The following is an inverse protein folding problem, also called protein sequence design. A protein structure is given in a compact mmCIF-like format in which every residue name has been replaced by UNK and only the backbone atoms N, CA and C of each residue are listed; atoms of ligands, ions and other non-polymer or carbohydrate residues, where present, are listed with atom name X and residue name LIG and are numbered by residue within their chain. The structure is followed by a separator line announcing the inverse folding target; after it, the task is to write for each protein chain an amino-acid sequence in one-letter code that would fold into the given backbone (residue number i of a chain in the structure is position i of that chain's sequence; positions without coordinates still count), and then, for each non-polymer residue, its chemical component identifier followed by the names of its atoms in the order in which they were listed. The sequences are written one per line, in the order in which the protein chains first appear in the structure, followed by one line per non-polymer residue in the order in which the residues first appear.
data_IF_700272413734
#
_entry.id   IF_700272413734
#
_cell.length_a   1.000
_cell.length_b   1.000
_cell.length_c   1.000
_cell.angle_alpha   90.00
_cell.angle_beta   90.00
_cell.angle_gamma   90.00
#
_symmetry.space_group_name_H-M   'P 1'
#
loop_
_entity.id
_entity.type
_entity.pdbx_description
1 polymer ?
#
# COMPACT_ATOMS: atom_id res chain seq x y z
N UNK A 1 -13.90 8.58 -14.11
CA UNK A 1 -13.79 10.22 -13.11
C UNK A 1 -11.94 10.46 -13.76
N UNK A 2 -11.46 11.62 -13.89
CA UNK A 2 -10.36 12.16 -13.62
C UNK A 2 -9.54 11.82 -12.49
N UNK A 3 -8.13 11.29 -12.98
CA UNK A 3 -7.53 11.23 -11.68
C UNK A 3 -6.85 13.19 -11.00
N UNK A 4 -7.28 12.05 -9.51
CA UNK A 4 -6.82 13.45 -8.97
C UNK A 4 -5.31 13.94 -8.72
N UNK A 5 -4.66 15.68 -8.76
CA UNK A 5 -3.34 15.59 -8.54
C UNK A 5 -3.41 16.10 -7.22
N UNK A 6 -3.90 16.38 -6.80
CA UNK A 6 -4.27 17.55 -5.39
C UNK A 6 -3.49 16.29 -4.13
N UNK A 7 -2.17 17.14 -3.20
CA UNK A 7 -2.23 16.41 -2.41
C UNK A 7 -3.29 15.76 -1.21
N UNK A 8 -2.85 15.39 -1.07
CA UNK A 8 -3.64 15.07 0.76
C UNK A 8 -3.25 15.52 1.79
N UNK A 9 -4.13 15.85 2.69
CA UNK A 9 -3.53 16.83 4.10
C UNK A 9 -2.74 15.88 5.04
N UNK A 10 -2.39 14.68 5.12
CA UNK A 10 -1.38 14.08 6.04
C UNK A 10 -0.19 13.89 4.98
N UNK A 11 -0.22 13.92 3.60
CA UNK A 11 1.24 14.48 2.92
C UNK A 11 1.69 15.83 3.63
N UNK A 12 0.59 16.93 4.02
CA UNK A 12 1.61 17.93 4.94
C UNK A 12 2.74 18.10 5.85
N UNK A 13 3.44 18.77 5.75
CA UNK A 13 4.76 18.46 7.06
C UNK A 13 4.20 19.35 7.90
N UNK A 14 3.05 20.01 8.22
CA UNK A 14 2.40 20.66 9.30
C UNK A 14 1.21 19.28 9.98
N UNK A 15 0.94 18.32 9.49
CA UNK A 15 0.46 17.33 9.84
C UNK A 15 1.70 16.43 10.86
N UNK A 16 1.46 16.79 12.48
CA UNK A 16 2.52 16.10 13.42
C UNK A 16 1.53 16.04 14.62
N UNK A 17 2.17 14.75 15.72
CA UNK A 17 1.24 14.73 16.92
C UNK A 17 0.45 14.24 16.92
N UNK A 18 -0.55 14.95 17.78
CA UNK A 18 -2.18 13.82 18.09
C UNK A 18 -2.79 13.82 16.72
N UNK A 19 -2.51 14.86 15.68
CA UNK A 19 -3.25 15.17 15.05
C UNK A 19 -3.16 13.29 13.84
N UNK A 20 -1.64 13.24 13.54
CA UNK A 20 -1.13 12.48 12.77
C UNK A 20 -1.84 11.42 13.60
N UNK A 21 -1.86 11.45 15.34
CA UNK A 21 -1.86 9.80 15.64
C UNK A 21 -3.48 9.56 15.12
N UNK A 22 -4.54 10.40 15.55
CA UNK A 22 -5.70 10.32 14.99
C UNK A 22 -6.08 9.99 13.61
N UNK A 23 -4.93 10.54 12.60
CA UNK A 23 -5.12 9.84 11.09
C UNK A 23 -4.80 8.51 11.24
N UNK A 24 -4.03 8.25 12.02
CA UNK A 24 -3.68 6.86 11.93
C UNK A 24 -4.37 5.66 12.64
N UNK A 25 -4.76 6.23 13.56
CA UNK A 25 -6.46 5.61 13.51
C UNK A 25 -7.41 4.95 13.57
N UNK A 26 -7.74 6.21 12.64
CA UNK A 26 -9.03 6.42 12.02
C UNK A 26 -8.43 5.31 10.62
N UNK A 27 -7.30 5.63 10.13
CA UNK A 27 -7.28 4.40 9.06
C UNK A 27 -6.87 3.67 9.22
N UNK A 28 -6.64 2.88 10.73
CA UNK A 28 -6.59 1.66 11.12
C UNK A 28 -7.97 1.17 10.97
N UNK A 29 -8.53 1.88 12.03
CA UNK A 29 -10.39 1.69 11.82
C UNK A 29 -10.84 1.38 10.49
N UNK A 30 -10.65 1.88 9.21
CA UNK A 30 -11.27 1.90 7.97
C UNK A 30 -10.57 0.58 7.05
N UNK A 31 -9.25 0.36 7.18
CA UNK A 31 -8.67 -0.74 7.13
C UNK A 31 -9.35 -2.30 7.66
N UNK A 32 -9.24 -1.99 8.89
CA UNK A 32 -10.14 -3.18 9.72
C UNK A 32 -11.26 -2.93 9.04
N UNK A 33 -12.49 -2.33 8.93
CA UNK A 33 -13.22 -2.72 8.11
C UNK A 33 -13.31 -3.31 7.01
N UNK A 34 -12.21 -3.39 6.18
CA UNK A 34 -12.01 -3.19 4.92
C UNK A 34 -11.27 -4.46 4.72
N UNK A 35 -11.08 -5.07 5.96
CA UNK A 35 -9.95 -6.55 5.68
C UNK A 35 -8.90 -6.13 4.65
N UNK A 36 -8.06 -5.30 4.91
CA UNK A 36 -6.81 -4.66 4.54
C UNK A 36 -5.69 -5.77 4.94
N UNK A 37 -5.49 -5.99 5.87
CA UNK A 37 -4.55 -6.83 6.03
C UNK A 37 -4.50 -8.71 6.40
N UNK A 38 -5.66 -9.19 6.93
CA UNK A 38 -6.17 -10.58 6.00
C UNK A 38 -6.23 -10.73 4.84
N UNK A 39 -6.38 -9.87 3.81
CA UNK A 39 -6.14 -10.04 2.50
C UNK A 39 -5.02 -9.96 2.31
N UNK A 40 -3.81 -9.35 2.53
CA UNK A 40 -2.42 -9.37 2.17
C UNK A 40 -1.93 -10.57 2.81
N UNK A 41 -2.46 -10.90 3.90
CA UNK A 41 -2.04 -12.40 4.64
C UNK A 41 -2.12 -13.50 3.43
N UNK A 42 -3.41 -13.61 3.06
CA UNK A 42 -4.25 -14.56 2.12
C UNK A 42 -3.44 -14.67 0.97
N UNK A 43 -3.14 -13.43 0.55
CA UNK A 43 -2.03 -13.80 -0.93
C UNK A 43 -0.53 -13.99 -0.47
N UNK A 44 0.05 -13.56 0.67
CA UNK A 44 1.70 -14.10 1.01
C UNK A 44 1.40 -15.93 1.10
N UNK A 45 0.46 -16.03 1.79
CA UNK A 45 0.01 -17.42 2.25
C UNK A 45 0.32 -18.50 0.64
N UNK A 46 -0.59 -17.71 -0.71
CA UNK A 46 -0.43 -18.44 -1.70
C UNK A 46 0.55 -18.54 -2.09
N UNK A 47 2.11 -18.04 -1.75
CA UNK A 47 3.17 -18.24 -2.61
C UNK A 47 3.32 -19.68 -2.08
N UNK A 48 4.65 -20.26 -3.43
CA UNK A 48 4.36 -21.64 -3.49
C UNK A 48 6.00 -21.91 -2.90
N UNK A 49 6.49 -21.20 -1.97
CA UNK A 49 7.94 -21.38 -1.04
C UNK A 49 7.80 -21.21 0.07
N UNK A 50 8.36 -21.28 0.90
CA UNK A 50 8.36 -20.81 2.37
C UNK A 50 8.50 -19.24 2.32
N UNK A 51 7.80 -18.54 2.73
CA UNK A 51 7.91 -16.83 3.34
C UNK A 51 8.63 -16.79 4.84
N UNK A 52 9.67 -15.96 4.38
CA UNK A 52 10.71 -16.50 6.05
C UNK A 52 10.64 -14.87 6.45
N UNK A 53 10.98 -13.80 5.06
CA UNK A 53 10.95 -12.52 5.64
C UNK A 53 10.02 -11.66 4.72
N UNK A 54 9.47 -10.60 5.01
CA UNK A 54 8.75 -9.83 4.48
C UNK A 54 8.83 -8.37 4.37
N UNK A 55 8.91 -7.55 3.08
CA UNK A 55 9.44 -6.10 3.41
C UNK A 55 7.66 -5.50 2.77
N UNK A 56 7.74 -4.70 3.76
CA UNK A 56 6.60 -3.67 3.49
C UNK A 56 7.19 -1.97 3.35
N UNK A 57 6.97 -1.70 1.39
CA UNK A 57 7.18 -0.80 1.45
C UNK A 57 6.32 0.36 1.44
N UNK A 58 6.27 1.64 2.26
CA UNK A 58 5.57 2.97 2.49
C UNK A 58 4.51 1.97 3.47
N UNK A 59 4.96 1.95 4.62
CA UNK A 59 4.42 1.20 5.73
C UNK A 59 3.63 1.58 6.43
N UNK A 60 4.47 2.86 6.44
CA UNK A 60 3.79 4.13 7.71
C UNK A 60 4.17 4.06 9.14
N UNK A 61 3.06 3.54 9.75
CA UNK A 61 3.09 3.09 11.92
C UNK A 61 3.27 1.35 11.50
N UNK A 62 4.07 0.51 10.25
CA UNK A 62 4.13 -0.48 10.89
C UNK A 62 3.29 -1.65 11.09
N UNK A 63 2.00 -0.98 10.80
CA UNK A 63 0.70 -1.90 11.26
C UNK A 63 0.37 -3.03 10.99
N UNK A 64 0.40 -3.30 9.44
CA UNK A 64 0.53 -3.74 8.50
C UNK A 64 1.62 -5.52 8.73
N UNK A 65 2.53 -4.65 9.10
CA UNK A 65 3.99 -5.75 9.33
C UNK A 65 3.77 -6.27 10.62
N UNK A 66 3.08 -5.28 12.08
CA UNK A 66 3.04 -6.31 13.27
C UNK A 66 2.02 -7.10 13.29
N UNK A 67 0.89 -6.88 12.52
CA UNK A 67 0.02 -7.55 12.13
C UNK A 67 0.62 -9.25 11.47
N UNK A 68 1.59 -9.36 10.66
CA UNK A 68 1.68 -10.19 9.76
C UNK A 68 2.88 -11.10 10.63
N UNK A 69 3.76 -10.27 11.21
CA UNK A 69 4.77 -10.70 11.93
C UNK A 69 4.03 -11.99 13.19
N UNK A 70 2.66 -11.06 13.89
CA UNK A 70 1.77 -11.80 14.80
C UNK A 70 1.25 -12.92 14.44
N UNK A 71 1.04 -12.87 12.90
CA UNK A 71 -0.09 -14.05 12.46
C UNK A 71 0.67 -15.34 11.92
N UNK A 72 1.82 -14.96 11.50
CA UNK A 72 2.55 -15.81 10.62
C UNK A 72 3.84 -16.37 11.07
N UNK A 73 4.39 -15.65 12.10
CA UNK A 73 5.90 -15.61 12.84
C UNK A 73 7.05 -15.34 11.98
N UNK A 74 7.28 -14.50 10.69
CA UNK A 74 7.86 -14.54 10.05
C UNK A 74 8.80 -13.41 10.61
N UNK A 75 9.66 -12.94 9.81
CA UNK A 75 10.69 -11.34 10.27
C UNK A 75 10.14 -10.77 9.02
N UNK A 76 9.74 -9.45 9.54
CA UNK A 76 9.59 -8.10 9.15
C UNK A 76 10.52 -7.06 9.02
N UNK A 77 10.58 -6.63 7.78
CA UNK A 77 11.10 -4.81 7.95
C UNK A 77 10.21 -4.23 6.96
N UNK A 78 10.20 -2.85 7.26
CA UNK A 78 9.56 -1.48 6.39
C UNK A 78 10.56 -0.92 6.25
N UNK A 79 10.11 -0.20 5.13
CA UNK A 79 10.91 1.05 4.62
C UNK A 79 10.17 2.26 4.38
N UNK A 80 9.72 3.40 4.76
CA UNK A 80 9.25 4.55 5.43
C UNK A 80 9.63 6.13 5.00
N UNK A 81 8.97 7.04 4.23
CA UNK A 81 9.86 8.49 4.18
C UNK A 81 9.95 9.34 5.98
N UNK A 82 8.87 8.91 6.41
CA UNK A 82 8.20 9.44 7.57
C UNK A 82 7.89 8.56 8.93
N UNK A 83 9.15 6.78 9.11
CA UNK A 83 8.42 6.72 10.37
C UNK A 83 8.34 6.98 11.54
N UNK A 84 7.30 6.45 12.26
CA UNK A 84 6.89 6.85 14.05
C UNK A 84 8.41 7.06 14.99
N UNK A 85 8.63 7.92 15.79
CA UNK A 85 10.12 7.41 16.43
C UNK A 85 9.83 5.99 17.00
N UNK A 86 8.08 5.89 17.41
CA UNK A 86 8.66 4.41 18.48
C UNK A 86 7.52 3.82 17.52
N UNK A 87 8.26 2.31 17.36
CA UNK A 87 7.61 1.21 16.23
C UNK A 87 7.61 -0.53 16.74
N UNK A 88 6.37 -0.97 17.05
CA UNK A 88 6.43 -1.99 17.32
C UNK A 88 7.42 -2.92 16.30
N UNK A 89 8.02 -2.89 15.42
CA UNK A 89 8.12 -3.52 13.98
C UNK A 89 9.56 -2.60 13.47
N UNK A 90 10.65 -3.45 12.58
CA UNK A 90 11.81 -2.73 12.19
C UNK A 90 11.27 -1.68 11.15
N UNK A 91 11.64 -0.40 11.40
CA UNK A 91 11.08 0.30 10.02
C UNK A 91 12.45 1.21 9.87
N UNK A 92 13.12 1.80 8.81
CA UNK A 92 14.08 2.01 7.96
C UNK A 92 13.27 3.44 7.44
N UNK A 93 13.70 4.47 7.96
CA UNK A 93 13.76 5.93 7.45
C UNK A 93 14.13 5.59 5.63
N UNK A 94 13.71 5.91 4.81
CA UNK A 94 14.21 6.04 3.50
C UNK A 94 12.75 6.19 1.98
N UNK A 95 13.67 6.61 0.96
CA UNK A 95 12.75 6.17 -0.23
C UNK A 95 12.43 5.37 -0.48
N UNK A 96 11.65 4.27 -0.93
CA UNK A 96 11.72 3.16 -1.52
C UNK A 96 11.72 3.14 -2.82
N UNK A 97 11.21 4.39 -3.74
CA UNK A 97 11.08 4.62 -5.14
C UNK A 97 12.46 4.86 -5.09
N UNK A 98 13.92 5.36 -4.52
CA UNK A 98 14.94 5.63 -5.25
C UNK A 98 16.69 4.78 -4.45
N UNK A 99 16.34 4.69 -2.78
CA UNK A 99 16.69 3.91 -2.22
C UNK A 99 16.81 2.94 -2.38
N UNK A 100 17.95 2.39 -1.75
CA UNK A 100 18.73 0.54 -1.69
C UNK A 100 17.30 0.11 -0.68
N UNK A 101 16.68 -0.97 -1.02
CA UNK A 101 15.72 -1.65 -0.29
C UNK A 101 16.52 -3.06 0.72
N UNK A 102 16.07 -3.38 1.49
CA UNK A 102 16.39 -4.27 1.99
C UNK A 102 15.90 -5.68 1.07
N UNK A 103 16.92 -6.75 1.19
CA UNK A 103 16.60 -7.95 0.93
C UNK A 103 15.48 -8.59 2.04
N UNK A 104 14.26 -9.55 0.99
CA UNK A 104 13.05 -10.00 1.62
C UNK A 104 13.01 -10.88 0.89
N UNK A 105 11.23 -12.04 1.17
CA UNK A 105 11.40 -13.47 0.26
C UNK A 105 10.09 -12.55 -0.47
N UNK A 106 9.90 -11.93 0.01
CA UNK A 106 8.26 -10.72 -0.54
C UNK A 106 8.36 -9.68 -0.14
N UNK A 107 7.62 -8.57 -1.22
CA UNK A 107 7.57 -7.33 -0.56
C UNK A 107 6.03 -7.47 -1.22
N UNK A 108 5.17 -6.07 -0.04
CA UNK A 108 4.31 -5.87 0.35
C UNK A 108 4.47 -4.35 -0.18
N UNK A 109 3.57 -3.53 -0.72
CA UNK A 109 2.74 -2.56 -0.88
C UNK A 109 1.63 -1.74 -0.14
N UNK A 110 1.02 -1.40 0.45
CA UNK A 110 -0.32 -1.07 0.87
C UNK A 110 -0.68 0.27 1.13
N UNK A 111 -1.88 0.50 0.19
CA UNK A 111 -1.74 2.04 0.02
C UNK A 111 -0.78 3.20 0.12
N UNK A 112 0.08 2.82 -0.75
CA UNK A 112 0.96 4.12 -1.05
C UNK A 112 1.08 4.43 -2.29
N UNK A 113 0.58 3.57 -3.99
CA UNK A 113 0.44 3.62 -5.12
C UNK A 113 0.05 4.88 -5.51
N UNK A 114 -1.23 5.32 -5.08
CA UNK A 114 -1.88 6.50 -5.55
C UNK A 114 -1.24 7.81 -5.01
N UNK A 115 -0.15 7.79 -4.15
CA UNK A 115 0.29 8.75 -3.60
C UNK A 115 1.48 9.07 -5.08
N UNK A 116 1.90 8.02 -5.59
CA UNK A 116 3.25 7.99 -6.40
C UNK A 116 2.58 8.61 -8.02
N UNK A 117 3.30 8.67 -8.75
CA UNK A 117 3.42 9.50 -10.17
C UNK A 117 3.37 8.04 -10.62
N UNK A 118 2.81 7.75 -12.45
CA UNK A 118 3.15 6.85 -13.17
C UNK A 118 5.03 6.04 -13.14
N UNK A 119 5.51 7.21 -13.18
CA UNK A 119 7.10 6.80 -13.25
C UNK A 119 7.46 6.50 -12.17
N UNK A 120 7.20 6.64 -10.95
CA UNK A 120 7.36 6.39 -9.60
C UNK A 120 6.87 5.12 -9.31
N UNK A 121 5.64 4.99 -9.72
CA UNK A 121 5.53 3.23 -9.70
C UNK A 121 6.43 2.70 -10.11
N UNK A 122 6.54 2.63 -11.64
CA UNK A 122 8.18 1.97 -12.42
C UNK A 122 8.52 1.84 -12.09
N UNK A 123 9.32 2.83 -10.98
CA UNK A 123 10.70 2.91 -10.39
C UNK A 123 10.50 2.02 -9.16
N UNK A 124 9.67 2.50 -8.23
CA UNK A 124 9.40 1.65 -7.49
C UNK A 124 9.63 -0.17 -7.47
N UNK A 125 8.82 -0.42 -8.60
CA UNK A 125 8.21 -2.07 -9.14
C UNK A 125 10.20 -2.47 -9.50
N UNK A 126 10.32 -1.66 -10.26
CA UNK A 126 12.02 -2.14 -10.89
C UNK A 126 12.68 -1.91 -9.63
N UNK A 127 12.81 -0.95 -8.68
CA UNK A 127 13.54 -1.08 -7.69
C UNK A 127 13.64 -2.62 -6.44
N UNK A 128 12.16 -2.72 -6.28
CA UNK A 128 11.94 -4.08 -5.33
C UNK A 128 12.78 -5.31 -6.25
N UNK A 129 12.64 -5.02 -7.42
CA UNK A 129 12.44 -6.10 -8.60
C UNK A 129 14.63 -6.22 -8.44
N UNK A 130 15.44 -5.79 -7.85
CA UNK A 130 16.54 -5.81 -7.59
C UNK A 130 16.74 -6.22 -6.33
N UNK A 131 16.27 -6.44 -5.92
CA UNK A 131 16.28 -7.35 -4.12
C UNK A 131 15.64 -8.88 -4.11
N UNK A 132 16.32 -9.35 -3.45
CA UNK A 132 16.42 -11.43 -3.45
C UNK A 132 14.65 -11.31 -3.34
N UNK A 133 13.60 -10.27 -3.33
CA UNK A 133 12.05 -10.68 -3.30
C UNK A 133 12.00 -11.20 -4.82
N UNK A 134 11.08 -12.38 -4.99
CA UNK A 134 10.42 -13.26 -6.13
C UNK A 134 8.93 -12.68 -6.41
N UNK A 135 8.50 -11.82 -5.55
CA UNK A 135 6.88 -11.90 -5.54
C UNK A 135 7.02 -10.34 -4.68
N UNK A 136 6.27 -9.96 -5.29
CA UNK A 136 5.73 -8.11 -4.95
C UNK A 136 4.20 -7.80 -4.99
N UNK A 137 3.30 -7.82 -3.87
CA UNK A 137 1.93 -8.09 -3.70
C UNK A 137 1.81 -5.96 -3.49
N UNK A 138 1.19 -5.47 -4.91
CA UNK A 138 0.41 -4.14 -3.92
C UNK A 138 -1.04 -4.11 -3.93
N UNK A 139 -1.33 -3.44 -2.65
CA UNK A 139 -2.56 -3.41 -2.55
C UNK A 139 -3.19 -1.87 -2.70
N UNK A 140 -4.08 -1.48 -3.37
CA UNK A 140 -4.37 -0.07 -3.36
C UNK A 140 -5.73 0.54 -3.69
N UNK A 141 -6.60 1.14 -3.31
CA UNK A 141 -7.78 1.99 -3.69
C UNK A 141 -8.09 1.59 -5.78
N UNK A 142 -9.30 1.85 -5.66
CA UNK A 142 -9.35 1.49 -7.34
C UNK A 142 -10.30 3.36 -7.31
N UNK A 143 -9.82 4.04 -8.77
CA UNK A 143 -10.53 5.45 -8.75
C UNK A 143 -11.87 4.85 -9.48
N UNK A 144 -12.73 5.19 -8.79
CA UNK A 144 -14.09 4.47 -9.46
C UNK A 144 -15.41 5.64 -8.50
N UNK A 145 -16.69 5.62 -8.91
CA UNK A 145 -17.46 6.66 -8.60
C UNK A 145 -18.10 5.57 -7.11
N UNK A 146 -18.16 4.33 -7.53
CA UNK A 146 -19.11 3.40 -6.60
C UNK A 146 -18.15 3.25 -5.06
N UNK A 147 -16.96 3.11 -4.83
CA UNK A 147 -16.38 2.70 -3.70
C UNK A 147 -16.59 4.26 -3.17
N UNK A 148 -16.31 5.69 -3.97
CA UNK A 148 -16.53 6.71 -2.94
C UNK A 148 -17.73 7.10 -2.79
N UNK A 149 -18.83 7.04 -3.52
CA UNK A 149 -20.13 6.96 -2.83
C UNK A 149 -20.42 6.19 -1.73
N UNK A 150 -20.22 5.00 -1.42
CA UNK A 150 -20.13 3.52 -0.19
C UNK A 150 -19.04 4.76 0.88
N UNK A 151 -17.33 5.08 0.56
CA UNK A 151 -17.26 5.42 1.59
C UNK A 151 -17.55 7.07 2.00
N UNK A 152 -18.29 7.81 1.61
CA UNK A 152 -18.67 9.48 1.55
C UNK A 152 -19.86 8.61 2.32
N UNK A 153 -20.77 7.55 2.57
CA UNK A 153 -22.08 7.35 2.97
C UNK A 153 -21.85 6.24 4.26
N UNK A 154 -20.86 5.34 4.33
CA UNK A 154 -20.96 4.70 5.42
C UNK A 154 -19.44 4.53 6.17
N UNK A 155 -18.75 5.33 5.54
CA UNK A 155 -17.43 5.52 6.26
C UNK A 155 -17.28 6.85 7.01
N UNK A 156 -17.27 7.51 5.93
CA UNK A 156 -17.04 9.28 6.18
C UNK A 156 -18.04 9.66 7.82
N UNK A 157 -19.12 8.92 8.16
CA UNK A 157 -19.95 9.54 8.91
C UNK A 157 -18.79 8.80 10.64
N UNK A 158 -18.42 7.81 10.17
CA UNK A 158 -17.50 7.11 11.30
C UNK A 158 -16.25 7.54 11.92
N UNK A 159 -15.44 8.32 11.29
CA UNK A 159 -14.18 8.45 11.25
C UNK A 159 -13.92 10.60 11.70
N UNK A 160 -12.82 10.88 12.07
CA UNK A 160 -12.72 12.15 11.90
C UNK A 160 -12.74 12.84 10.52
N UNK A 161 -12.96 14.47 10.45
CA UNK A 161 -13.30 15.29 9.25
C UNK A 161 -12.55 15.02 7.92
N UNK A 162 -11.33 15.34 8.90
CA UNK A 162 -9.76 15.44 8.26
C UNK A 162 -9.55 13.65 7.43
N UNK A 163 -9.69 13.58 8.04
CA UNK A 163 -9.96 11.37 7.72
C UNK A 163 -10.56 11.73 6.41
N UNK A 164 -11.88 11.84 7.08
CA UNK A 164 -12.76 11.48 5.96
C UNK A 164 -12.55 12.19 4.89
N UNK A 165 -12.31 13.53 4.87
CA UNK A 165 -11.42 13.99 3.70
C UNK A 165 -10.71 13.54 2.55
N UNK A 166 -9.45 13.20 3.28
CA UNK A 166 -8.40 12.27 2.86
C UNK A 166 -8.68 11.03 2.24
N UNK A 167 -9.58 10.05 2.67
CA UNK A 167 -10.01 9.07 2.22
C UNK A 167 -10.72 9.23 1.00
N UNK A 168 -11.64 10.31 1.01
CA UNK A 168 -12.19 10.60 -0.66
C UNK A 168 -11.19 10.50 -1.76
N UNK A 169 -10.01 11.50 -1.22
CA UNK A 169 -8.86 12.51 -2.22
C UNK A 169 -8.22 11.26 -2.88
N UNK A 170 -7.78 10.14 -1.32
CA UNK A 170 -7.14 8.73 -1.69
C UNK A 170 -8.03 7.98 -3.13
N UNK A 171 -8.87 8.27 -2.97
CA UNK A 171 -10.01 6.98 -3.79
C UNK A 171 -9.88 7.95 -5.35
N UNK A 172 -9.70 9.65 -5.14
CA UNK A 172 -9.93 10.33 -6.53
C UNK A 172 -8.54 9.96 -7.21
N UNK A 173 -6.96 9.79 -5.89
CA UNK A 173 -5.86 9.79 -6.97
C UNK A 173 -5.09 8.54 -7.26
N UNK A 174 -6.83 7.19 -6.58
CA UNK A 174 -6.35 5.86 -7.18
C UNK A 174 -5.83 5.89 -8.80
N UNK A 175 -5.65 4.86 -9.19
CA UNK A 175 -5.26 4.36 -10.59
C UNK A 175 -6.72 2.94 -10.38
N UNK A 176 -7.36 3.41 -11.90
CA UNK A 176 -7.88 2.44 -12.69
C UNK A 176 -7.02 0.90 -12.90
N UNK A 177 -7.85 -0.07 -12.67
CA UNK A 177 -7.35 -1.53 -12.72
C UNK A 177 -6.85 -1.30 -14.02
N UNK A 178 -6.48 -1.00 -15.08
CA UNK A 178 -6.41 -1.08 -16.31
C UNK A 178 -5.19 0.19 -16.82
N UNK A 179 -5.31 1.16 -16.06
CA UNK A 179 -4.27 2.05 -15.81
C UNK A 179 -2.66 1.18 -15.19
N UNK A 180 -3.26 0.99 -13.87
CA UNK A 180 -2.55 0.33 -13.05
C UNK A 180 -1.69 -1.15 -13.63
N UNK A 181 -2.13 -1.85 -14.47
CA UNK A 181 -2.03 -3.04 -15.40
C UNK A 181 -1.19 -2.63 -16.23
N UNK A 182 -0.86 -1.53 -17.15
CA UNK A 182 -0.34 -0.90 -18.29
C UNK A 182 0.88 0.01 -17.18
N UNK A 183 1.14 0.14 -15.83
CA UNK A 183 1.97 0.64 -14.72
C UNK A 183 3.29 -0.39 -15.00
N UNK A 184 2.57 -1.48 -14.55
CA UNK A 184 3.24 -2.75 -14.25
C UNK A 184 3.64 -3.60 -15.40
N UNK A 185 2.90 -3.70 -16.59
CA UNK A 185 3.43 -4.06 -17.83
C UNK A 185 4.77 -3.41 -18.19
N UNK A 186 4.93 -1.74 -18.17
CA UNK A 186 5.75 -1.25 -18.59
C UNK A 186 7.27 -0.92 -17.28
N UNK A 187 6.67 -1.85 -16.20
CA UNK A 187 7.74 -1.60 -15.10
C UNK A 187 8.78 -3.13 -15.68
N UNK A 188 7.81 -4.27 -15.92
CA UNK A 188 8.51 -5.45 -15.59
C UNK A 188 9.02 -6.16 -17.55
N UNK A 189 8.32 -4.99 -18.03
CA UNK A 189 9.10 -5.17 -19.91
C UNK A 189 10.19 -5.61 -19.55
N UNK A 190 10.45 -6.50 -21.00
CA UNK A 190 12.04 -7.04 -20.83
C UNK A 190 12.67 -8.17 -20.03
N UNK A 191 11.44 -8.38 -19.01
CA UNK A 191 11.84 -9.59 -17.83
C UNK A 191 10.88 -10.95 -18.08
N UNK A 192 11.14 -11.41 -17.44
CA UNK A 192 10.14 -13.41 -17.28
C UNK A 192 9.47 -12.79 -15.84
N UNK A 193 9.14 -11.29 -15.95
CA UNK A 193 8.22 -11.23 -14.60
C UNK A 193 6.87 -11.45 -15.09
N UNK A 194 5.65 -11.89 -14.42
CA UNK A 194 4.72 -11.76 -14.71
C UNK A 194 3.94 -11.32 -13.95
N UNK A 195 2.20 -10.97 -13.90
CA UNK A 195 1.35 -10.49 -12.90
C UNK A 195 0.38 -11.06 -13.10
N UNK A 196 -0.71 -10.97 -12.17
CA UNK A 196 -2.36 -11.01 -12.20
C UNK A 196 -2.71 -9.81 -11.22
N UNK A 197 -3.72 -9.67 -11.50
CA UNK A 197 -4.85 -7.92 -10.98
C UNK A 197 -5.91 -8.71 -10.51
N UNK A 198 -6.74 -9.26 -9.16
CA UNK A 198 -7.50 -8.96 -8.55
C UNK A 198 -8.49 -7.80 -8.02
N UNK A 199 -9.39 -7.80 -8.13
CA UNK A 199 -10.51 -6.85 -7.69
C UNK A 199 -11.25 -6.94 -7.32
N UNK A 200 -11.12 -6.28 -5.24
CA UNK A 200 -12.13 -6.73 -4.60
C UNK A 200 -14.17 -6.19 -5.03
N UNK A 201 -14.58 -7.10 -4.13
CA UNK A 201 -16.00 -6.34 -4.26
C UNK A 201 -16.24 -4.83 -4.02
N UNK A 202 -16.96 -4.25 -5.20
CA UNK A 202 -17.70 -3.24 -4.99
C UNK A 202 -16.62 -2.18 -5.83
N UNK A 203 -15.28 -2.74 -5.91
CA UNK A 203 -14.64 -2.28 -7.29
C UNK A 203 -13.60 -0.98 -5.93
N UNK A 204 -14.01 -1.51 -4.67
CA UNK A 204 -13.20 -0.66 -3.44
C UNK A 204 -11.46 -0.54 -3.42
N UNK A 205 -10.67 -1.81 -3.90
CA UNK A 205 -9.65 -2.10 -3.81
C UNK A 205 -9.23 -3.16 -5.29
N UNK A 206 -8.10 -2.88 -5.54
CA UNK A 206 -6.79 -3.76 -6.24
C UNK A 206 -5.53 -4.59 -5.64
N UNK A 207 -5.92 -5.26 -5.87
CA UNK A 207 -4.39 -6.20 -5.69
C UNK A 207 -3.85 -6.65 -7.29
N UNK A 208 -2.42 -6.44 -7.00
CA UNK A 208 -1.73 -6.65 -8.13
C UNK A 208 -0.35 -7.66 -7.74
N UNK A 209 -0.38 -8.57 -7.88
CA UNK A 209 0.85 -9.89 -7.30
C UNK A 209 1.67 -9.89 -8.49
N UNK A 210 2.94 -9.41 -8.79
CA UNK A 210 4.08 -9.88 -9.50
C UNK A 210 4.92 -10.50 -8.96
N UNK A 211 5.12 -11.59 -9.74
CA UNK A 211 6.19 -12.29 -9.75
C UNK A 211 7.40 -12.42 -10.62
N UNK A 212 8.68 -12.63 -9.91
CA UNK A 212 10.03 -12.06 -10.70
C UNK A 212 10.57 -13.16 -10.85
#
# INVERSE_FOLDING_TARGET
MIRSLKPELMDSPDVKGPLLDKFHHDLNFVNGCLGTFPTIERFIRKDDKPVRRILDVGCGGGGLLDYLQRRMGVEVVGVDMKPPEIANVKIIKGDAVTERLPDADVAVCSLLAHHLTPEQNIALIRNVSRTTCRRFIIQDLIRHPLPLVLYTLFLCPMIGREAAMDGRQSIRRAFTPEEFAEIVRTAIAGTSATFTTDVSPFRSRQIIDIRF
#
